data_IF_678531175780
#
_entry.id   IF_678531175780
#
_cell.length_a   1.000
_cell.length_b   1.000
_cell.length_c   1.000
_cell.angle_alpha   90.00
_cell.angle_beta   90.00
_cell.angle_gamma   90.00
#
_symmetry.space_group_name_H-M   'P 1'
#
loop_
_entity.id
_entity.type
_entity.pdbx_description
1 polymer ?
#
# COMPACT_ATOMS: atom_id res chain seq x y z
N UNK A 1 6.37 -25.92 -11.85
CA UNK A 1 6.26 -24.65 -12.66
C UNK A 1 5.74 -23.88 -13.70
N UNK A 2 4.83 -25.21 -14.05
CA UNK A 2 3.63 -24.82 -15.10
C UNK A 2 2.43 -24.47 -14.15
N UNK A 3 1.93 -24.08 -13.29
CA UNK A 3 0.84 -23.96 -12.67
C UNK A 3 0.51 -22.44 -12.12
N UNK A 4 1.52 -21.62 -12.01
CA UNK A 4 1.43 -19.65 -11.76
C UNK A 4 0.86 -19.80 -13.19
N UNK A 5 0.64 -19.76 -14.16
CA UNK A 5 -0.32 -18.82 -15.09
C UNK A 5 -0.88 -19.48 -16.08
N UNK A 6 -2.11 -19.16 -15.64
CA UNK A 6 -3.65 -19.68 -16.38
C UNK A 6 -4.89 -18.65 -16.75
N UNK A 7 -5.52 -18.46 -17.35
CA UNK A 7 -5.16 -18.54 -18.84
C UNK A 7 -6.14 -17.29 -19.22
N UNK A 8 -5.49 -16.25 -19.00
CA UNK A 8 -5.99 -14.66 -18.83
C UNK A 8 -5.12 -13.58 -19.17
N UNK A 9 -4.56 -13.66 -20.34
CA UNK A 9 -3.54 -12.61 -20.46
C UNK A 9 -2.23 -12.18 -19.31
N UNK A 10 -1.60 -13.33 -19.11
CA UNK A 10 -0.42 -13.50 -18.09
C UNK A 10 0.40 -13.62 -19.57
N UNK A 11 1.57 -13.37 -19.54
CA UNK A 11 2.83 -13.53 -20.35
C UNK A 11 3.54 -15.19 -19.71
N UNK A 12 3.54 -16.18 -20.84
CA UNK A 12 3.89 -17.36 -20.40
C UNK A 12 5.08 -17.11 -19.46
N UNK A 13 5.36 -18.30 -18.76
CA UNK A 13 6.56 -17.82 -17.95
C UNK A 13 7.82 -17.96 -18.60
N UNK A 14 7.65 -19.27 -19.57
CA UNK A 14 8.60 -19.26 -20.48
C UNK A 14 9.08 -17.78 -20.98
N UNK A 15 8.41 -16.93 -21.61
CA UNK A 15 8.45 -15.77 -21.65
C UNK A 15 8.89 -14.75 -20.61
N UNK A 16 8.56 -14.93 -19.64
CA UNK A 16 9.19 -14.04 -18.49
C UNK A 16 10.22 -14.52 -18.31
N UNK A 17 11.09 -15.45 -18.38
CA UNK A 17 12.47 -16.06 -18.14
C UNK A 17 13.16 -16.08 -18.85
N UNK A 18 12.99 -15.51 -20.14
CA UNK A 18 13.48 -15.74 -21.43
C UNK A 18 15.11 -14.74 -21.67
N UNK A 19 14.72 -13.61 -21.03
CA UNK A 19 15.91 -12.60 -20.27
C UNK A 19 16.75 -12.65 -19.43
N UNK A 20 16.55 -14.16 -18.45
CA UNK A 20 17.63 -14.02 -17.09
C UNK A 20 17.91 -15.12 -17.39
N UNK A 21 19.43 -14.81 -16.98
CA UNK A 21 21.06 -15.47 -16.82
C UNK A 21 20.07 -16.56 -16.72
N UNK A 22 21.09 -17.61 -17.43
CA UNK A 22 21.14 -19.03 -17.74
C UNK A 22 22.01 -19.68 -16.77
N UNK A 23 21.62 -20.52 -15.49
CA UNK A 23 22.69 -21.38 -15.07
C UNK A 23 23.53 -22.34 -15.72
N UNK A 24 25.01 -22.77 -15.81
CA UNK A 24 25.57 -23.40 -16.84
C UNK A 24 26.08 -24.85 -15.07
N UNK A 25 25.13 -25.58 -15.49
CA UNK A 25 26.41 -26.63 -14.66
C UNK A 25 26.89 -28.53 -15.15
N UNK A 26 27.76 -28.44 -14.82
CA UNK A 26 28.99 -29.72 -15.27
C UNK A 26 28.97 -30.56 -14.20
N UNK A 27 28.47 -32.07 -14.22
CA UNK A 27 28.20 -32.81 -13.31
C UNK A 27 27.70 -32.53 -12.24
N UNK A 28 26.22 -31.74 -11.76
CA UNK A 28 25.76 -31.58 -10.84
C UNK A 28 26.19 -29.99 -10.34
N UNK A 29 27.67 -29.84 -10.18
CA UNK A 29 28.23 -28.35 -9.96
C UNK A 29 28.01 -27.20 -10.89
N UNK A 30 28.34 -26.24 -10.24
CA UNK A 30 27.72 -24.79 -10.54
C UNK A 30 29.16 -24.38 -11.28
N UNK A 31 28.69 -23.94 -12.64
CA UNK A 31 30.31 -23.34 -13.27
C UNK A 31 30.50 -22.44 -14.06
N UNK A 32 28.99 -21.46 -14.17
CA UNK A 32 29.11 -20.28 -14.74
C UNK A 32 27.21 -19.52 -14.63
N UNK A 33 26.86 -18.51 -14.99
CA UNK A 33 26.20 -17.87 -15.47
C UNK A 33 26.54 -17.41 -16.70
N UNK A 34 25.32 -17.52 -17.47
CA UNK A 34 25.41 -17.52 -18.50
C UNK A 34 24.36 -16.18 -19.40
N UNK A 35 24.58 -15.09 -19.40
CA UNK A 35 23.14 -13.67 -19.75
C UNK A 35 22.36 -14.55 -20.99
N UNK A 36 21.25 -14.45 -21.06
CA UNK A 36 20.25 -15.15 -22.03
C UNK A 36 20.69 -14.47 -23.97
N UNK A 37 21.30 -13.31 -23.77
CA UNK A 37 21.49 -13.02 -24.94
C UNK A 37 22.81 -13.66 -25.21
N UNK A 38 24.16 -14.05 -24.47
CA UNK A 38 25.32 -14.67 -24.60
C UNK A 38 25.19 -15.93 -24.85
N UNK A 39 23.86 -16.95 -23.99
CA UNK A 39 23.91 -18.47 -24.02
C UNK A 39 23.80 -18.90 -25.44
N UNK A 40 24.50 -20.18 -25.59
CA UNK A 40 24.61 -20.86 -26.83
C UNK A 40 24.62 -22.16 -26.64
N UNK A 41 23.50 -23.00 -26.59
CA UNK A 41 23.33 -24.63 -26.67
C UNK A 41 24.56 -25.54 -27.13
N UNK A 42 25.01 -25.29 -28.03
CA UNK A 42 26.41 -25.54 -28.33
C UNK A 42 27.53 -25.40 -27.71
N UNK A 43 27.61 -24.78 -26.85
CA UNK A 43 28.78 -23.97 -26.35
C UNK A 43 28.52 -24.70 -24.49
N UNK A 44 27.33 -24.35 -24.19
CA UNK A 44 27.06 -24.43 -22.21
C UNK A 44 25.91 -25.87 -22.56
N UNK A 45 25.47 -26.39 -23.49
CA UNK A 45 24.78 -27.45 -23.14
C UNK A 45 23.16 -26.86 -22.86
N UNK A 46 22.66 -28.03 -23.09
CA UNK A 46 20.97 -27.98 -22.63
C UNK A 46 20.59 -27.00 -21.41
N UNK A 47 19.58 -25.90 -21.77
CA UNK A 47 19.01 -25.21 -20.23
C UNK A 47 19.17 -26.36 -19.15
N UNK A 48 19.38 -25.63 -17.78
CA UNK A 48 19.13 -26.50 -16.49
C UNK A 48 17.30 -26.29 -15.89
N UNK A 49 16.84 -25.69 -17.05
CA UNK A 49 15.61 -25.03 -16.15
C UNK A 49 16.04 -23.75 -15.34
N UNK A 50 17.28 -23.60 -14.29
CA UNK A 50 18.15 -22.69 -13.43
C UNK A 50 18.13 -21.51 -14.30
N UNK A 51 17.27 -20.50 -13.42
CA UNK A 51 17.45 -19.00 -13.79
C UNK A 51 18.64 -18.41 -12.09
N UNK A 52 19.34 -17.32 -13.66
CA UNK A 52 19.67 -16.68 -12.09
C UNK A 52 18.75 -15.02 -11.33
N UNK A 53 18.85 -15.59 -10.15
CA UNK A 53 18.40 -14.66 -9.63
C UNK A 53 18.27 -13.29 -9.03
N UNK A 54 19.65 -12.87 -9.22
CA UNK A 54 20.33 -11.64 -9.14
C UNK A 54 20.91 -10.99 -7.87
N UNK A 55 20.78 -12.40 -6.88
CA UNK A 55 20.81 -12.21 -5.67
C UNK A 55 22.19 -12.99 -5.67
N UNK A 56 23.10 -12.12 -5.04
CA UNK A 56 24.59 -13.18 -4.13
C UNK A 56 25.32 -12.36 -3.21
N UNK A 57 25.70 -13.63 -2.51
CA UNK A 57 26.54 -13.08 -1.39
C UNK A 57 28.25 -13.57 -1.99
N UNK A 58 28.86 -12.63 -1.76
CA UNK A 58 30.04 -12.63 -2.37
C UNK A 58 31.13 -12.25 -1.45
N UNK A 59 32.63 -13.26 -1.28
CA UNK A 59 33.75 -12.78 -0.22
C UNK A 59 34.70 -11.56 -0.85
N UNK A 60 34.61 -11.02 -0.02
CA UNK A 60 35.10 -9.32 -0.31
C UNK A 60 36.97 -9.75 -1.04
N UNK A 61 37.42 -10.63 -0.60
CA UNK A 61 38.57 -10.92 -1.33
C UNK A 61 38.86 -11.23 -2.66
N UNK A 62 37.60 -12.10 -2.65
CA UNK A 62 37.33 -12.49 -4.08
C UNK A 62 36.75 -11.24 -4.78
N UNK A 63 35.97 -10.63 -4.66
CA UNK A 63 35.82 -9.78 -5.32
C UNK A 63 36.74 -8.48 -5.68
N UNK A 64 37.70 -8.47 -4.97
CA UNK A 64 39.22 -7.62 -5.14
C UNK A 64 39.99 -8.15 -6.14
N UNK A 65 40.10 -9.51 -6.05
CA UNK A 65 40.77 -10.31 -7.25
C UNK A 65 40.13 -10.47 -7.86
N UNK A 66 39.04 -10.38 -8.34
CA UNK A 66 38.18 -10.99 -9.65
C UNK A 66 37.34 -9.74 -10.50
N UNK A 67 36.99 -8.80 -10.12
CA UNK A 67 36.21 -7.72 -10.35
C UNK A 67 37.24 -6.56 -11.30
N UNK A 68 38.55 -6.53 -10.99
CA UNK A 68 39.62 -5.74 -12.18
C UNK A 68 39.62 -6.57 -13.21
N UNK A 69 39.34 -7.99 -13.49
CA UNK A 69 39.52 -8.78 -14.59
C UNK A 69 38.29 -8.85 -15.12
N UNK A 70 37.32 -8.31 -14.45
CA UNK A 70 35.91 -8.50 -15.44
C UNK A 70 36.23 -7.51 -17.11
N UNK A 71 35.68 -8.47 -17.95
CA UNK A 71 35.63 -7.95 -19.08
C UNK A 71 34.02 -7.65 -19.89
N UNK A 72 34.11 -6.98 -20.91
CA UNK A 72 32.74 -6.38 -21.28
C UNK A 72 32.68 -7.10 -22.92
N UNK A 73 33.64 -8.28 -23.68
CA UNK A 73 33.36 -8.92 -24.36
C UNK A 73 32.45 -9.81 -24.46
N UNK A 74 31.08 -9.15 -24.91
CA UNK A 74 29.93 -9.68 -24.44
C UNK A 74 28.66 -9.52 -26.13
N UNK A 75 27.85 -9.86 -25.91
CA UNK A 75 27.21 -9.24 -27.11
C UNK A 75 26.44 -7.66 -26.93
N UNK A 76 26.32 -7.56 -25.31
CA UNK A 76 25.77 -6.33 -25.21
C UNK A 76 26.88 -5.41 -25.07
N UNK A 77 28.20 -5.66 -24.50
CA UNK A 77 29.71 -4.74 -24.52
C UNK A 77 29.26 -4.06 -22.58
N UNK A 78 28.68 -4.81 -22.14
CA UNK A 78 28.45 -4.70 -21.03
C UNK A 78 29.87 -6.14 -19.71
N UNK A 79 29.76 -4.74 -18.31
CA UNK A 79 30.40 -5.64 -17.67
C UNK A 79 29.55 -6.40 -16.66
N UNK A 80 29.46 -7.65 -16.82
CA UNK A 80 28.71 -8.56 -16.33
C UNK A 80 28.84 -9.18 -14.82
N UNK A 81 28.04 -8.94 -13.60
CA UNK A 81 28.50 -9.79 -12.28
C UNK A 81 28.19 -10.86 -12.80
N UNK A 82 27.59 -11.49 -13.23
CA UNK A 82 27.64 -12.78 -13.56
C UNK A 82 28.66 -13.49 -14.10
N UNK A 83 29.52 -13.26 -14.97
CA UNK A 83 31.01 -13.76 -14.96
C UNK A 83 31.81 -13.92 -13.90
N UNK A 84 31.62 -12.91 -12.74
CA UNK A 84 32.57 -13.18 -11.37
C UNK A 84 32.30 -14.85 -11.17
N UNK A 85 31.29 -15.37 -11.31
CA UNK A 85 31.30 -17.36 -11.07
C UNK A 85 31.63 -17.99 -11.80
N UNK A 86 31.93 -17.68 -13.20
CA UNK A 86 32.52 -18.64 -13.55
C UNK A 86 34.02 -18.23 -13.69
N UNK A 87 34.65 -17.08 -13.23
CA UNK A 87 35.63 -16.84 -13.34
C UNK A 87 36.20 -17.18 -11.98
N UNK A 88 35.47 -17.09 -10.74
CA UNK A 88 35.94 -17.53 -9.18
C UNK A 88 35.97 -19.35 -9.64
N UNK A 89 34.91 -20.14 -10.42
CA UNK A 89 35.04 -21.58 -10.76
C UNK A 89 36.57 -21.79 -11.40
N UNK A 90 36.69 -21.12 -12.60
CA UNK A 90 38.29 -21.30 -12.93
C UNK A 90 39.66 -20.85 -12.33
N UNK A 91 39.45 -20.15 -11.31
CA UNK A 91 40.17 -20.01 -9.73
C UNK A 91 40.20 -21.09 -8.89
N UNK A 92 39.39 -21.86 -8.66
CA UNK A 92 39.69 -22.98 -8.11
C UNK A 92 38.68 -22.68 -6.43
N UNK A 93 38.27 -21.35 -6.72
CA UNK A 93 37.23 -20.75 -5.41
C UNK A 93 36.24 -21.91 -5.38
N UNK A 94 35.59 -21.75 -3.98
CA UNK A 94 34.34 -22.37 -3.77
C UNK A 94 32.96 -21.48 -3.92
N UNK A 95 32.01 -21.75 -4.94
CA UNK A 95 31.15 -21.36 -5.68
C UNK A 95 29.95 -22.37 -5.25
N UNK A 96 28.89 -21.80 -4.54
CA UNK A 96 27.79 -22.86 -3.64
C UNK A 96 26.40 -21.82 -5.09
N UNK A 97 25.12 -22.64 -5.30
CA UNK A 97 24.06 -22.07 -6.33
C UNK A 97 23.03 -22.47 -5.22
N UNK A 98 22.16 -21.87 -4.40
CA UNK A 98 21.41 -21.80 -3.98
C UNK A 98 19.77 -21.76 -4.70
N UNK A 99 19.33 -23.22 -4.56
CA UNK A 99 18.02 -23.42 -5.66
C UNK A 99 17.26 -22.69 -4.95
N UNK A 100 15.83 -21.98 -4.85
CA UNK A 100 14.96 -21.39 -4.02
C UNK A 100 13.78 -22.16 -4.62
N UNK A 101 13.64 -22.94 -5.45
CA UNK A 101 12.26 -23.14 -6.10
C UNK A 101 12.09 -22.25 -7.40
N UNK A 102 10.46 -21.53 -7.13
CA UNK A 102 9.75 -21.22 -8.11
C UNK A 102 9.22 -19.94 -7.25
N UNK A 103 9.54 -19.34 -6.52
CA UNK A 103 9.47 -18.15 -5.29
C UNK A 103 9.02 -16.93 -6.87
N UNK A 104 8.37 -16.30 -6.84
CA UNK A 104 7.73 -15.46 -7.82
C UNK A 104 8.36 -14.35 -7.06
N UNK A 105 8.86 -13.99 -5.80
CA UNK A 105 9.18 -12.87 -4.84
C UNK A 105 10.66 -12.60 -5.66
N UNK A 106 11.30 -13.53 -6.38
CA UNK A 106 12.93 -13.30 -6.74
C UNK A 106 12.51 -13.05 -8.15
N UNK A 107 11.52 -12.66 -9.00
CA UNK A 107 11.45 -12.51 -10.15
C UNK A 107 11.89 -10.67 -10.29
N UNK A 108 12.72 -10.45 -11.07
CA UNK A 108 13.32 -9.24 -11.74
C UNK A 108 12.55 -8.48 -11.86
N UNK A 109 12.37 -6.94 -12.35
CA UNK A 109 11.30 -6.16 -13.12
C UNK A 109 12.22 -5.35 -13.71
N UNK A 110 11.72 -5.66 -14.98
CA UNK A 110 12.84 -4.53 -15.95
C UNK A 110 11.86 -3.72 -17.41
N UNK A 111 10.72 -3.94 -16.82
CA UNK A 111 9.75 -2.93 -17.70
C UNK A 111 8.29 -2.78 -16.70
N UNK A 112 7.56 -1.40 -17.51
CA UNK A 112 6.35 -1.46 -16.22
C UNK A 112 5.05 -2.65 -16.58
N UNK A 113 5.22 -3.84 -17.70
CA UNK A 113 4.89 -4.65 -17.67
C UNK A 113 5.05 -5.93 -16.65
N UNK A 114 6.07 -5.82 -16.56
CA UNK A 114 6.39 -6.92 -15.68
C UNK A 114 6.13 -6.47 -13.94
N UNK A 115 6.52 -4.93 -13.82
CA UNK A 115 5.60 -4.11 -12.73
C UNK A 115 4.48 -4.59 -12.37
N UNK A 116 3.43 -4.09 -13.03
CA UNK A 116 1.88 -4.37 -13.05
C UNK A 116 1.79 -5.69 -12.51
N UNK A 117 2.43 -6.65 -13.31
CA UNK A 117 2.15 -8.56 -12.89
C UNK A 117 2.94 -8.67 -11.65
N UNK A 118 3.79 -8.19 -11.25
CA UNK A 118 4.35 -8.08 -9.95
C UNK A 118 3.72 -7.92 -8.71
N UNK A 119 2.61 -6.56 -9.24
CA UNK A 119 2.16 -5.44 -8.32
C UNK A 119 0.92 -6.77 -7.90
N UNK A 120 0.08 -7.08 -9.22
CA UNK A 120 -0.79 -8.40 -9.32
C UNK A 120 -0.92 -9.18 -8.29
N UNK A 121 0.45 -10.14 -8.65
CA UNK A 121 1.14 -11.19 -7.75
C UNK A 121 0.70 -10.74 -6.22
N UNK A 122 1.32 -9.61 -5.88
CA UNK A 122 0.98 -9.30 -4.19
C UNK A 122 0.32 -9.09 -3.82
N UNK A 123 -0.42 -8.10 -4.10
CA UNK A 123 -2.12 -7.69 -4.05
C UNK A 123 -2.81 -9.04 -4.09
N UNK A 124 -3.06 -10.35 -4.67
CA UNK A 124 -3.22 -11.30 -4.20
C UNK A 124 -3.26 -12.15 -2.99
N UNK A 125 -1.98 -12.37 -2.87
CA UNK A 125 -0.95 -12.68 -1.96
C UNK A 125 -1.39 -12.02 -0.34
N UNK A 126 -1.84 -10.96 -0.33
CA UNK A 126 -2.22 -10.17 0.67
C UNK A 126 -3.73 -10.22 0.65
N UNK A 127 -4.36 -9.98 -0.44
CA UNK A 127 -6.05 -10.22 -0.35
C UNK A 127 -6.26 -11.86 0.44
N UNK A 128 -5.51 -13.23 -0.43
CA UNK A 128 -5.88 -14.38 0.49
C UNK A 128 -5.62 -14.11 1.66
N UNK A 129 -4.54 -14.19 2.13
CA UNK A 129 -4.21 -13.84 3.25
C UNK A 129 -4.83 -13.21 4.60
N UNK A 130 -5.32 -12.21 4.25
CA UNK A 130 -6.74 -11.50 4.66
C UNK A 130 -7.80 -12.09 4.76
N UNK A 131 -8.33 -12.76 3.80
CA UNK A 131 -10.04 -13.58 3.77
C UNK A 131 -9.25 -14.81 4.59
N UNK A 132 -7.90 -15.63 4.42
CA UNK A 132 -8.13 -16.72 5.34
C UNK A 132 -7.49 -16.06 6.88
N UNK A 133 -7.42 -15.52 7.42
CA UNK A 133 -7.31 -14.65 8.49
C UNK A 133 -8.89 -14.51 8.99
N UNK A 134 -9.70 -14.45 8.17
CA UNK A 134 -11.39 -13.86 8.50
C UNK A 134 -12.01 -12.59 8.36
N UNK A 135 -11.61 -11.90 7.61
CA UNK A 135 -11.93 -10.88 6.54
C UNK A 135 -12.80 -10.81 5.94
N UNK A 136 -13.95 -10.76 5.98
CA UNK A 136 -14.53 -10.46 4.88
C UNK A 136 -14.28 -9.67 3.14
N UNK A 137 -14.45 -9.79 2.42
CA UNK A 137 -14.29 -9.22 0.92
C UNK A 137 -15.39 -9.35 0.36
N UNK A 138 -16.10 -7.86 -0.27
CA UNK A 138 -17.05 -8.55 -1.63
C UNK A 138 -16.20 -7.40 -3.39
N UNK A 139 -15.90 -8.73 -3.84
CA UNK A 139 -15.53 -8.26 -4.99
C UNK A 139 -13.74 -8.11 -4.79
N UNK A 140 -13.07 -8.85 -4.13
CA UNK A 140 -11.67 -9.00 -3.43
C UNK A 140 -10.63 -9.09 -4.91
N UNK A 141 -11.33 -9.02 -5.90
CA UNK A 141 -10.25 -8.59 -7.17
C UNK A 141 -10.10 -6.83 -7.25
N UNK A 142 -11.11 -6.34 -6.56
CA UNK A 142 -11.26 -5.16 -6.45
C UNK A 142 -10.65 -4.37 -5.61
N UNK A 143 -9.95 -5.32 -4.61
CA UNK A 143 -9.57 -4.53 -3.29
C UNK A 143 -8.08 -4.24 -3.17
N UNK A 144 -7.70 -3.18 -3.09
CA UNK A 144 -6.56 -2.99 -2.91
C UNK A 144 -5.50 -2.34 -1.52
N UNK A 145 -4.16 -3.43 -1.34
CA UNK A 145 -4.40 -3.50 -0.06
C UNK A 145 -2.55 -3.01 0.08
N UNK A 146 -2.08 -2.21 0.63
CA UNK A 146 -0.59 -2.24 0.82
C UNK A 146 -0.17 -3.47 2.05
N UNK A 147 1.40 -3.48 2.08
CA UNK A 147 1.91 -4.29 2.70
C UNK A 147 1.93 -4.58 4.04
N UNK A 148 2.02 -3.01 4.34
CA UNK A 148 1.82 -2.75 6.41
C UNK A 148 0.68 -2.02 6.29
N UNK A 149 -0.63 -2.61 6.15
CA UNK A 149 -1.97 -2.29 5.97
C UNK A 149 -2.53 -3.69 6.72
N UNK A 150 -3.24 -3.46 7.95
CA UNK A 150 -3.51 -4.54 9.00
C UNK A 150 -4.59 -4.23 9.06
N UNK A 151 -5.77 -5.61 8.61
CA UNK A 151 -6.99 -5.74 9.08
C UNK A 151 -7.47 -6.71 9.89
N UNK A 152 -8.23 -6.19 10.89
CA UNK A 152 -8.74 -7.57 12.38
C UNK A 152 -9.33 -8.56 11.16
N UNK A 153 -9.83 -9.69 11.85
CA UNK A 153 -10.77 -10.52 11.76
C UNK A 153 -12.23 -9.74 12.46
N UNK A 154 -13.37 -9.71 11.16
CA UNK A 154 -14.86 -9.56 11.03
C UNK A 154 -14.75 -8.46 10.78
N UNK A 155 -13.91 -7.94 10.50
CA UNK A 155 -14.14 -6.47 9.13
C UNK A 155 -14.63 -6.83 7.75
N UNK A 156 -14.98 -6.16 7.40
CA UNK A 156 -15.88 -6.26 5.46
C UNK A 156 -15.50 -5.34 5.27
N UNK A 157 -14.96 -5.59 4.10
CA UNK A 157 -14.25 -4.76 3.15
C UNK A 157 -14.90 -4.62 1.47
N UNK A 158 -15.78 -3.72 0.82
CA UNK A 158 -16.55 -3.86 -0.39
C UNK A 158 -15.69 -3.57 -1.40
N UNK A 159 -15.06 -4.05 -2.21
CA UNK A 159 -14.57 -3.31 -3.73
C UNK A 159 -15.31 -2.41 -4.74
N UNK A 160 -14.88 -1.64 -5.54
CA UNK A 160 -13.26 -1.47 -5.11
C UNK A 160 -13.16 -0.33 -4.10
N UNK A 161 -12.04 -0.96 -3.54
CA UNK A 161 -10.94 0.09 -2.50
C UNK A 161 -9.99 -0.12 -2.18
N UNK A 162 -9.33 0.80 -1.50
CA UNK A 162 -7.97 1.30 -1.74
C UNK A 162 -7.58 1.50 -0.10
N UNK A 163 -6.12 0.64 0.19
CA UNK A 163 -6.11 0.98 1.65
C UNK A 163 -4.44 0.84 1.75
N UNK A 164 -3.91 1.97 1.82
CA UNK A 164 -2.46 1.89 1.65
C UNK A 164 -1.50 2.72 2.97
N UNK A 165 -0.02 2.98 3.27
CA UNK A 165 0.35 2.80 4.13
C UNK A 165 0.37 2.24 5.36
N UNK A 166 0.49 2.63 6.42
CA UNK A 166 0.23 1.84 8.00
C UNK A 166 -1.13 2.56 8.38
N UNK A 167 -2.12 1.46 7.40
CA UNK A 167 -3.66 1.76 7.60
C UNK A 167 -3.70 0.62 8.54
N UNK A 168 -4.75 0.99 10.08
CA UNK A 168 -5.47 -0.47 11.06
C UNK A 168 -6.93 -0.31 10.57
N UNK A 169 -7.43 -1.29 10.62
CA UNK A 169 -8.75 -1.67 10.70
C UNK A 169 -9.53 -2.72 11.11
N UNK A 170 -9.73 -1.86 12.49
CA UNK A 170 -10.41 -3.33 13.59
C UNK A 170 -11.38 -3.83 13.39
N UNK A 171 -11.97 -4.66 14.54
CA UNK A 171 -12.72 -5.63 13.90
C UNK A 171 -14.61 -5.14 13.83
N UNK A 172 -15.08 -5.77 13.04
CA UNK A 172 -16.60 -5.38 13.28
C UNK A 172 -16.70 -3.65 11.95
N UNK A 173 -15.39 -3.40 11.61
CA UNK A 173 -15.57 -2.45 10.70
C UNK A 173 -16.27 -2.69 9.63
N UNK A 174 -16.91 -1.46 9.02
CA UNK A 174 -17.49 -1.65 7.54
C UNK A 174 -16.43 -0.40 6.12
N UNK A 175 -16.06 -1.34 5.33
CA UNK A 175 -15.62 -0.35 4.04
C UNK A 175 -16.43 -0.70 3.34
N UNK A 176 -17.13 0.56 2.96
CA UNK A 176 -17.97 0.75 1.78
C UNK A 176 -17.07 0.78 -0.03
N UNK A 177 -17.61 1.09 -0.73
CA UNK A 177 -17.15 0.43 -2.31
C UNK A 177 -16.31 2.16 -2.04
N UNK A 178 -15.61 2.26 -3.36
CA UNK A 178 -14.68 3.48 -3.33
C UNK A 178 -14.29 4.34 -2.63
N UNK A 179 -13.50 3.65 -1.45
CA UNK A 179 -13.19 4.13 -0.38
C UNK A 179 -11.47 4.43 -0.38
N UNK A 180 -10.81 5.41 -0.42
CA UNK A 180 -9.70 5.55 -0.18
C UNK A 180 -8.53 5.97 0.80
N UNK A 181 -8.21 4.93 1.63
CA UNK A 181 -7.66 5.16 3.49
C UNK A 181 -5.93 4.99 3.20
N UNK A 182 -5.34 6.17 3.78
CA UNK A 182 -4.23 5.69 4.22
C UNK A 182 -3.80 6.31 5.51
N UNK A 183 -2.64 5.67 5.91
CA UNK A 183 -2.08 6.15 7.26
C UNK A 183 -2.81 6.57 8.01
N UNK A 184 -4.11 5.85 8.23
CA UNK A 184 -5.10 5.83 9.00
C UNK A 184 -5.85 4.84 10.12
N UNK A 185 -6.43 5.41 11.39
CA UNK A 185 -6.78 4.34 11.88
C UNK A 185 -8.20 4.58 11.69
N UNK A 186 -9.18 2.82 12.13
CA UNK A 186 -10.55 3.10 11.92
C UNK A 186 -11.06 2.06 12.94
N UNK A 187 -11.43 2.33 13.77
CA UNK A 187 -11.71 1.44 15.21
C UNK A 187 -13.04 0.99 15.40
N UNK A 188 -13.29 -0.13 16.10
CA UNK A 188 -14.51 -0.95 15.67
C UNK A 188 -16.11 -0.79 15.29
N UNK A 189 -17.11 -0.99 14.88
CA UNK A 189 -18.10 -1.15 15.11
C UNK A 189 -18.43 0.24 13.79
N UNK A 190 -17.32 1.11 13.65
CA UNK A 190 -17.25 2.32 12.75
C UNK A 190 -17.87 1.71 10.97
N UNK A 191 -18.65 2.02 10.38
CA UNK A 191 -19.02 2.45 8.89
C UNK A 191 -18.31 3.51 7.93
N UNK A 192 -17.52 3.17 7.33
CA UNK A 192 -16.85 4.17 6.41
C UNK A 192 -17.67 3.52 4.98
N UNK A 193 -18.80 4.67 4.74
CA UNK A 193 -19.65 4.77 3.11
C UNK A 193 -18.62 5.42 2.14
N UNK A 194 -19.27 4.89 1.05
CA UNK A 194 -18.73 4.70 -0.13
C UNK A 194 -17.91 6.40 -0.56
N UNK A 195 -16.96 6.20 -0.93
CA UNK A 195 -16.80 7.64 -1.95
C UNK A 195 -15.95 8.55 -0.92
N UNK A 196 -15.36 7.70 0.23
CA UNK A 196 -15.22 8.62 1.42
C UNK A 196 -13.34 8.25 0.93
N UNK A 197 -12.75 10.08 1.73
CA UNK A 197 -11.16 9.69 1.44
C UNK A 197 -10.46 9.58 3.01
N UNK A 198 -9.76 9.18 3.23
CA UNK A 198 -9.51 9.29 4.65
C UNK A 198 -7.30 9.61 4.65
N UNK A 199 -7.00 10.53 4.85
CA UNK A 199 -5.21 10.39 4.99
C UNK A 199 -5.40 11.23 6.32
N UNK A 200 -3.73 10.35 7.15
CA UNK A 200 -3.36 10.45 8.53
C UNK A 200 -4.61 10.89 9.37
N UNK A 201 -5.82 10.10 9.60
CA UNK A 201 -6.97 10.09 10.10
C UNK A 201 -6.89 9.19 11.15
N UNK A 202 -7.85 9.49 12.37
CA UNK A 202 -8.31 8.48 13.59
C UNK A 202 -9.75 8.54 13.77
N UNK A 203 -10.69 7.63 13.15
CA UNK A 203 -11.69 7.61 13.98
C UNK A 203 -11.67 6.08 14.55
N UNK A 204 -12.52 6.64 15.64
CA UNK A 204 -12.94 6.39 16.83
C UNK A 204 -13.90 4.99 16.91
N UNK A 205 -14.05 4.15 17.59
CA UNK A 205 -15.56 3.11 17.59
C UNK A 205 -16.61 4.04 17.30
N UNK A 206 -17.71 2.70 16.56
CA UNK A 206 -18.97 2.88 16.42
C UNK A 206 -19.41 4.35 15.76
N UNK A 207 -18.53 5.15 14.67
CA UNK A 207 -18.47 6.22 13.95
C UNK A 207 -19.54 5.82 12.90
N UNK A 208 -19.72 7.01 11.80
CA UNK A 208 -20.65 6.86 10.88
C UNK A 208 -19.78 7.79 10.05
N UNK A 209 -18.45 7.38 9.11
CA UNK A 209 -18.34 8.19 7.86
C UNK A 209 -18.48 8.37 6.52
N UNK A 210 -19.39 9.20 6.07
CA UNK A 210 -19.74 9.78 4.14
C UNK A 210 -21.11 9.28 4.34
N UNK A 211 -21.30 9.52 3.17
CA UNK A 211 -20.34 8.96 2.18
C UNK A 211 -20.18 10.41 1.17
N UNK A 212 -18.59 10.38 0.37
CA UNK A 212 -18.02 11.57 0.13
C UNK A 212 -17.52 12.21 1.34
N UNK A 213 -17.26 11.60 2.12
CA UNK A 213 -16.84 12.48 3.45
C UNK A 213 -14.64 12.40 3.53
N UNK A 214 -14.50 13.80 3.85
CA UNK A 214 -12.79 13.79 3.53
C UNK A 214 -12.14 14.00 4.90
N UNK A 215 -11.27 13.26 5.51
CA UNK A 215 -10.52 13.01 6.60
C UNK A 215 -9.38 13.62 5.96
N UNK A 216 -8.65 14.90 6.12
CA UNK A 216 -7.22 15.04 5.85
C UNK A 216 -6.42 14.86 7.25
N UNK A 217 -5.18 14.90 7.08
CA UNK A 217 -4.08 15.14 8.41
C UNK A 217 -4.61 15.82 9.80
N UNK A 218 -4.72 15.41 10.73
CA UNK A 218 -4.96 15.31 11.99
C UNK A 218 -6.47 15.57 12.55
N UNK A 219 -6.66 15.08 11.55
CA UNK A 219 -8.67 14.73 11.39
C UNK A 219 -9.19 13.73 12.50
N UNK A 220 -9.62 14.21 13.57
CA UNK A 220 -9.66 12.59 14.72
C UNK A 220 -11.11 12.60 15.04
N UNK A 221 -12.20 11.23 15.04
CA UNK A 221 -13.25 11.41 15.10
C UNK A 221 -13.56 11.11 16.87
N UNK A 222 -14.11 11.17 17.26
CA UNK A 222 -14.33 10.35 18.81
C UNK A 222 -15.56 8.96 18.66
N UNK A 223 -15.72 8.30 19.60
CA UNK A 223 -16.86 7.40 19.66
C UNK A 223 -18.03 8.02 19.49
N UNK A 224 -18.62 7.41 18.47
CA UNK A 224 -20.09 7.51 17.93
C UNK A 224 -20.11 9.02 17.48
N UNK A 225 -19.15 9.66 16.82
CA UNK A 225 -19.39 10.69 16.14
C UNK A 225 -19.91 10.91 14.57
N UNK A 226 -19.77 11.74 13.88
CA UNK A 226 -20.75 11.61 12.69
C UNK A 226 -20.40 12.27 11.93
N UNK A 227 -20.00 12.31 10.71
CA UNK A 227 -19.53 13.11 9.62
C UNK A 227 -20.43 12.20 8.24
N UNK A 228 -21.59 13.20 7.88
CA UNK A 228 -21.95 12.88 6.86
C UNK A 228 -21.54 13.03 5.79
N UNK A 229 -21.84 13.52 4.28
CA UNK A 229 -21.76 13.75 3.29
C UNK A 229 -21.54 14.80 2.70
N UNK A 230 -20.64 15.15 1.89
CA UNK A 230 -19.23 16.36 1.91
C UNK A 230 -19.14 16.93 2.93
N UNK A 231 -18.62 16.56 3.75
CA UNK A 231 -18.02 16.82 4.68
C UNK A 231 -16.64 17.25 4.81
N UNK A 232 -15.63 18.03 4.67
CA UNK A 232 -14.24 18.01 5.05
C UNK A 232 -14.02 18.13 6.68
N UNK A 233 -12.70 17.75 6.84
CA UNK A 233 -12.07 17.77 8.38
C UNK A 233 -10.59 17.58 7.89
N UNK A 234 -9.77 18.80 8.93
CA UNK A 234 -8.62 18.95 8.87
C UNK A 234 -8.02 19.62 10.22
N UNK A 235 -7.20 18.73 10.29
CA UNK A 235 -6.54 19.12 12.01
C UNK A 235 -8.22 19.53 12.98
N UNK A 236 -8.44 18.76 12.49
CA UNK A 236 -10.18 19.19 13.92
C UNK A 236 -10.49 17.86 14.61
N UNK A 237 -11.16 18.03 15.36
CA UNK A 237 -11.78 16.83 16.76
C UNK A 237 -13.63 16.79 16.43
N UNK A 238 -13.81 16.07 15.91
CA UNK A 238 -15.17 15.89 16.31
C UNK A 238 -15.49 14.54 17.69
N UNK A 239 -15.94 15.43 19.00
CA UNK A 239 -16.30 14.67 20.22
C UNK A 239 -17.22 13.59 20.17
N UNK A 240 -17.04 12.81 21.40
CA UNK A 240 -17.75 12.08 21.55
C UNK A 240 -19.49 12.12 21.09
N UNK A 241 -20.14 11.28 20.29
CA UNK A 241 -21.42 11.55 19.77
C UNK A 241 -21.37 12.92 18.30
N UNK A 242 -20.79 13.89 18.94
CA UNK A 242 -21.26 14.87 17.73
C UNK A 242 -21.41 14.93 16.18
N UNK A 243 -22.13 16.00 15.32
CA UNK A 243 -22.40 15.58 14.41
C UNK A 243 -22.07 16.47 13.32
N UNK A 244 -21.66 16.30 12.12
CA UNK A 244 -21.41 17.27 10.91
C UNK A 244 -21.79 16.49 9.78
N UNK A 245 -23.58 17.08 9.32
CA UNK A 245 -23.69 15.97 8.49
C UNK A 245 -23.66 16.09 6.72
N UNK A 246 -23.82 17.73 6.15
CA UNK A 246 -23.71 17.72 5.46
C UNK A 246 -22.99 19.23 4.95
N UNK A 247 -22.37 19.59 3.93
CA UNK A 247 -21.87 20.44 2.88
C UNK A 247 -20.87 21.17 3.72
N UNK A 248 -20.22 20.33 4.75
CA UNK A 248 -19.31 21.69 5.99
C UNK A 248 -17.69 21.35 6.03
N UNK A 249 -17.08 22.17 6.12
CA UNK A 249 -15.85 22.44 5.91
C UNK A 249 -15.42 22.86 7.87
N UNK A 250 -14.62 22.16 8.19
CA UNK A 250 -13.81 21.77 9.62
C UNK A 250 -12.78 21.88 9.82
N UNK A 251 -11.50 23.35 9.86
CA UNK A 251 -11.16 23.17 10.11
C UNK A 251 -10.16 23.75 11.26
N UNK A 252 -8.91 23.20 11.52
CA UNK A 252 -8.15 23.78 13.34
C UNK A 252 -9.36 23.99 14.01
N UNK A 253 -10.42 23.14 14.26
CA UNK A 253 -11.34 23.34 15.10
C UNK A 253 -11.51 22.36 15.82
N UNK A 254 -12.27 21.96 16.88
CA UNK A 254 -12.52 21.09 18.39
C UNK A 254 -14.24 21.42 18.47
N UNK A 255 -15.04 20.27 17.93
CA UNK A 255 -16.42 20.43 18.20
C UNK A 255 -16.84 19.58 19.16
N UNK A 256 -17.48 19.62 20.60
CA UNK A 256 -17.52 19.48 21.02
C UNK A 256 -18.62 17.98 21.26
N UNK A 257 -18.69 17.34 22.86
CA UNK A 257 -19.64 16.09 22.61
C UNK A 257 -21.07 16.08 22.39
N UNK A 258 -21.79 15.85 21.71
CA UNK A 258 -23.00 15.59 21.35
C UNK A 258 -23.18 17.43 20.45
N UNK A 259 -22.61 18.45 20.18
CA UNK A 259 -22.56 19.07 19.65
C UNK A 259 -23.43 18.63 17.83
N UNK A 260 -23.93 19.63 17.59
CA UNK A 260 -24.47 19.43 16.14
C UNK A 260 -24.24 20.80 15.58
N UNK A 261 -23.46 20.24 13.87
CA UNK A 261 -23.30 21.40 12.93
C UNK A 261 -23.98 21.28 11.71
N UNK A 262 -24.74 22.69 11.47
CA UNK A 262 -25.84 22.43 10.27
C UNK A 262 -25.34 22.45 9.49
N UNK A 263 -25.98 22.36 8.49
CA UNK A 263 -25.34 22.12 6.51
C UNK A 263 -24.74 23.42 6.20
N UNK A 264 -23.79 23.01 5.79
CA UNK A 264 -22.80 24.28 4.99
C UNK A 264 -22.07 25.18 6.08
N UNK A 265 -21.73 24.27 7.37
CA UNK A 265 -20.96 25.41 7.84
C UNK A 265 -19.74 25.19 7.88
N UNK A 266 -19.15 26.66 8.11
CA UNK A 266 -17.69 26.68 7.74
C UNK A 266 -16.90 26.85 8.98
N UNK A 267 -16.00 26.60 9.35
CA UNK A 267 -15.09 27.12 10.29
C UNK A 267 -13.86 28.10 9.43
N UNK A 268 -13.85 29.29 9.35
CA UNK A 268 -12.94 30.33 9.08
C UNK A 268 -11.62 30.41 9.32
N UNK A 269 -11.59 29.62 9.49
CA UNK A 269 -9.40 29.46 10.33
C UNK A 269 -8.71 29.98 9.76
N UNK A 270 -8.70 30.77 8.71
CA UNK A 270 -7.61 31.21 7.85
C UNK A 270 -7.63 32.67 7.50
N UNK A 271 -6.81 33.53 8.12
CA UNK A 271 -6.54 35.58 7.99
C UNK A 271 -6.21 35.76 6.55
N UNK A 272 -5.12 34.63 6.35
CA UNK A 272 -4.08 34.96 5.01
C UNK A 272 -2.97 35.02 5.42
N UNK A 273 -2.76 34.98 6.62
CA UNK A 273 -0.83 34.77 7.33
C UNK A 273 -1.00 33.72 7.87
N UNK A 274 -1.99 33.74 9.07
CA UNK A 274 -1.90 32.98 10.68
C UNK A 274 -3.36 31.76 10.16
N UNK A 275 -3.32 30.67 10.91
CA UNK A 275 -4.36 29.91 11.49
C UNK A 275 -4.76 29.82 12.70
N UNK A 276 -6.38 30.36 13.25
CA UNK A 276 -6.82 30.36 14.28
C UNK A 276 -7.63 29.41 14.79
N UNK A 277 -7.94 28.50 15.79
CA UNK A 277 -8.50 27.89 16.35
C UNK A 277 -10.20 28.04 16.81
N UNK A 278 -10.81 27.29 15.90
CA UNK A 278 -12.40 27.19 16.44
C UNK A 278 -12.82 26.37 17.67
N UNK A 279 -13.60 26.73 18.48
CA UNK A 279 -13.77 25.76 19.87
C UNK A 279 -15.42 25.82 19.95
N UNK A 280 -15.89 24.56 19.77
CA UNK A 280 -17.30 24.58 20.22
C UNK A 280 -18.31 23.51 21.31
N UNK A 281 -18.90 24.63 21.85
CA UNK A 281 -18.97 23.58 23.25
C UNK A 281 -19.89 22.10 23.49
N UNK A 282 -19.93 21.51 23.85
CA UNK A 282 -20.73 20.16 24.31
C UNK A 282 -22.27 20.66 24.25
N UNK A 283 -22.85 19.56 23.35
CA UNK A 283 -24.29 20.03 23.03
C UNK A 283 -24.64 21.46 22.42
N UNK A 284 -24.03 22.15 22.14
CA UNK A 284 -24.33 23.24 21.27
C UNK A 284 -24.62 22.93 19.83
N UNK A 285 -25.83 23.54 19.42
CA UNK A 285 -26.44 23.73 17.74
C UNK A 285 -26.01 24.53 17.17
N UNK A 286 -24.93 24.45 16.08
CA UNK A 286 -25.00 25.60 15.10
C UNK A 286 -25.89 25.52 14.21
N UNK A 287 -26.41 26.68 13.71
CA UNK A 287 -27.49 26.90 12.47
C UNK A 287 -27.01 26.42 11.00
N UNK A 288 -27.42 26.20 9.84
CA UNK A 288 -26.93 26.12 8.63
C UNK A 288 -26.21 27.29 7.91
N UNK A 289 -25.24 27.51 7.44
CA UNK A 289 -24.76 28.50 6.37
C UNK A 289 -24.21 29.21 7.60
N UNK A 290 -23.70 28.84 8.55
CA UNK A 290 -22.90 29.53 9.23
C UNK A 290 -21.52 29.25 9.61
N UNK A 291 -20.84 30.79 9.34
CA UNK A 291 -19.11 31.41 9.36
C UNK A 291 -19.04 31.29 10.45
N UNK A 292 -18.37 30.57 10.91
CA UNK A 292 -17.76 30.72 12.27
C UNK A 292 -15.91 31.19 12.15
N UNK A 293 -16.18 32.70 12.21
CA UNK A 293 -14.44 33.50 11.87
C UNK A 293 -14.03 33.42 13.32
N UNK A 294 -12.62 32.45 13.02
CA UNK A 294 -11.90 31.90 13.93
C UNK A 294 -11.08 33.52 14.10
N UNK A 295 -10.22 33.58 15.50
CA UNK A 295 -11.02 32.04 16.83
C UNK A 295 -12.06 32.76 17.64
N UNK A 296 -12.65 31.68 17.70
CA UNK A 296 -14.37 32.00 18.22
C UNK A 296 -14.23 30.87 19.24
N UNK A 297 -15.11 31.23 20.54
CA UNK A 297 -15.20 29.72 20.87
C UNK A 297 -16.78 29.95 21.32
N UNK A 298 -17.61 29.15 20.98
CA UNK A 298 -19.09 28.62 21.45
C UNK A 298 -19.30 27.85 22.41
N UNK A 299 -19.96 28.50 23.75
CA UNK A 299 -20.25 27.92 24.53
C UNK A 299 -21.17 26.77 24.63
N UNK A 300 -20.92 25.26 25.65
CA UNK A 300 -22.02 24.44 25.99
C UNK A 300 -23.37 24.80 25.61
N UNK A 301 -23.83 24.29 25.17
CA UNK A 301 -25.31 24.23 25.15
C UNK A 301 -25.81 25.31 24.25
N UNK A 302 -25.01 26.12 23.58
CA UNK A 302 -25.55 27.30 23.38
C UNK A 302 -26.20 26.94 21.76
N UNK A 303 -27.00 28.26 20.97
CA UNK A 303 -27.58 28.09 19.64
C UNK A 303 -27.09 28.82 18.99
N UNK A 304 -26.60 28.45 17.97
CA UNK A 304 -26.15 29.86 16.74
C UNK A 304 -27.00 29.63 15.74
N UNK A 305 -27.81 30.93 15.13
CA UNK A 305 -28.91 30.76 14.56
C UNK A 305 -27.71 31.04 12.70
#
# INVERSE_FOLDING_TARGET
LGELLEPNGTLAFEDAVAAYGRIVRQNGELRAIVEAKDFDVSVHGEPTGEINAGIYMLNLDAVEILVPKLGNENKSGEYYITDLVGMAVAEGMVVRGLSCGSDPNLLGINNPAELAASEELRRRAIVEERLAAGVAMHGPDMVRMGPYVTVEPGAELFGPCELYGHTHIASDVIIESHCVIRDSRVESGTVVHSFSHMDHAEVGPDCLVGPYARLRPGAVMERGAHMGNFVEMKKARLCEGAKANHLTYLGDAEVGARANIGAGTITCNYEGVNKYKTVIGEHAFIGSNTALVAPVTVGAEALVG
#
